data_IF_274657258292
#
_entry.id   IF_274657258292
#
_cell.length_a   1.000
_cell.length_b   1.000
_cell.length_c   1.000
_cell.angle_alpha   90.00
_cell.angle_beta   90.00
_cell.angle_gamma   90.00
#
_symmetry.space_group_name_H-M   'P 1'
#
loop_
_entity.id
_entity.type
_entity.pdbx_description
1 polymer ?
#
# COMPACT_ATOMS: atom_id res chain seq x y z
N UNK A 1 -0.39 14.59 11.64
CA UNK A 1 -1.04 13.32 10.92
C UNK A 1 -1.80 13.43 12.51
N UNK A 2 -3.29 13.04 12.36
CA UNK A 2 -4.22 12.97 13.52
C UNK A 2 -3.82 11.31 14.39
N UNK A 3 -4.62 11.08 15.19
CA UNK A 3 -4.36 9.99 16.02
C UNK A 3 -4.78 8.56 15.21
N UNK A 4 -5.97 9.39 14.02
CA UNK A 4 -6.79 8.52 13.58
C UNK A 4 -5.87 8.24 11.99
N UNK A 5 -4.86 8.78 11.35
CA UNK A 5 -4.42 8.74 10.49
C UNK A 5 -3.05 7.80 10.53
N UNK A 6 -2.49 7.99 11.76
CA UNK A 6 -1.67 6.68 12.29
C UNK A 6 -2.23 5.08 12.57
N UNK A 7 -3.49 4.95 12.86
CA UNK A 7 -4.35 3.85 13.28
C UNK A 7 -4.84 3.27 11.93
N UNK A 8 -5.31 4.72 10.96
CA UNK A 8 -5.16 4.02 9.45
C UNK A 8 -4.05 3.69 8.72
N UNK A 9 -2.65 4.11 8.65
CA UNK A 9 -1.54 3.72 8.62
C UNK A 9 -1.18 1.97 9.14
N UNK A 10 -1.34 2.03 10.15
CA UNK A 10 -1.25 0.70 11.11
C UNK A 10 -2.09 -0.36 10.71
N UNK A 11 -3.56 -0.28 10.42
CA UNK A 11 -4.06 -1.14 9.14
C UNK A 11 -3.58 -1.62 7.99
N UNK A 12 -3.04 -0.48 7.29
CA UNK A 12 -2.36 -0.86 6.07
C UNK A 12 -0.93 -1.21 6.27
N UNK A 13 0.44 -1.36 7.45
CA UNK A 13 1.03 -2.15 7.74
C UNK A 13 0.65 -3.53 8.03
N UNK A 14 -0.55 -4.15 8.39
CA UNK A 14 -1.20 -4.99 8.84
C UNK A 14 -1.26 -5.78 7.53
N UNK A 15 -2.29 -5.09 6.73
CA UNK A 15 -2.58 -5.43 5.46
C UNK A 15 -1.39 -6.28 4.52
N UNK A 16 -0.29 -5.28 4.58
CA UNK A 16 0.48 -5.11 3.46
C UNK A 16 1.74 -6.45 4.37
N UNK A 17 2.18 -6.83 5.36
CA UNK A 17 2.74 -7.78 5.97
C UNK A 17 1.47 -9.08 5.87
N UNK A 18 0.85 -9.27 6.14
CA UNK A 18 0.03 -10.67 5.30
C UNK A 18 0.15 -10.66 3.84
N UNK A 19 0.59 -9.78 3.32
CA UNK A 19 0.37 -10.14 1.77
C UNK A 19 1.68 -10.24 1.49
N UNK A 20 2.78 -9.64 2.23
CA UNK A 20 4.10 -9.88 1.73
C UNK A 20 4.78 -11.52 2.59
N UNK A 21 3.90 -11.90 3.10
CA UNK A 21 4.02 -13.12 4.08
C UNK A 21 3.55 -14.12 3.07
N UNK A 22 2.93 -14.38 2.25
CA UNK A 22 2.29 -15.08 1.32
C UNK A 22 1.01 -15.46 1.37
N UNK A 23 0.45 -16.23 0.56
CA UNK A 23 -1.17 -16.27 0.11
C UNK A 23 -1.40 -16.89 1.30
N UNK A 24 -1.17 -18.05 2.39
CA UNK A 24 -1.98 -18.31 3.27
C UNK A 24 -2.14 -17.30 4.47
N UNK A 25 -1.12 -16.12 5.14
CA UNK A 25 -1.13 -15.49 5.69
C UNK A 25 -2.39 -14.54 5.17
N UNK A 26 -2.28 -14.28 4.17
CA UNK A 26 -3.45 -12.86 3.32
C UNK A 26 -4.98 -13.47 3.38
N UNK A 27 -5.05 -14.42 3.15
CA UNK A 27 -6.87 -15.46 3.38
C UNK A 27 -6.85 -15.33 4.89
N UNK A 28 -5.90 -15.54 5.81
CA UNK A 28 -6.27 -15.60 7.42
C UNK A 28 -6.83 -14.16 7.69
N UNK A 29 -6.13 -13.00 7.61
CA UNK A 29 -5.95 -11.83 7.56
C UNK A 29 -7.29 -10.95 6.72
N UNK A 30 -7.67 -11.66 5.62
CA UNK A 30 -9.13 -11.13 4.65
C UNK A 30 -10.35 -11.74 5.29
N UNK A 31 -10.36 -13.20 5.61
CA UNK A 31 -10.96 -13.92 6.74
C UNK A 31 -11.40 -13.06 8.11
N UNK A 32 -10.32 -12.76 8.53
CA UNK A 32 -10.33 -12.56 10.14
C UNK A 32 -11.22 -10.63 9.98
N UNK A 33 -10.74 -9.99 8.76
CA UNK A 33 -10.97 -8.77 8.56
C UNK A 33 -12.60 -8.98 8.11
N UNK A 34 -13.12 -9.47 7.25
CA UNK A 34 -14.48 -9.59 6.93
C UNK A 34 -15.22 -9.95 8.31
N UNK A 35 -15.10 -10.91 8.90
CA UNK A 35 -15.54 -11.54 10.55
C UNK A 35 -15.65 -10.10 11.53
N UNK A 36 -15.08 -9.17 11.56
CA UNK A 36 -14.66 -8.48 12.73
C UNK A 36 -15.80 -7.03 12.31
N UNK A 37 -15.23 -6.94 10.84
CA UNK A 37 -15.76 -5.66 10.26
C UNK A 37 -16.94 -5.58 9.15
N UNK A 38 -16.99 -6.94 8.78
CA UNK A 38 -18.39 -6.98 7.77
C UNK A 38 -18.18 -6.81 6.21
N UNK A 39 -17.09 -6.17 5.99
CA UNK A 39 -16.52 -5.61 4.88
C UNK A 39 -14.78 -5.19 4.35
N UNK A 40 -14.23 -4.89 3.51
CA UNK A 40 -13.07 -4.92 3.38
C UNK A 40 -12.70 -3.23 3.52
N UNK A 41 -13.36 -2.22 3.16
CA UNK A 41 -13.45 -1.14 3.04
C UNK A 41 -12.03 -0.55 4.03
N UNK A 42 -11.79 -0.78 4.76
CA UNK A 42 -10.93 -0.38 5.92
C UNK A 42 -10.01 -0.94 5.50
N UNK A 43 -9.43 -2.05 5.04
CA UNK A 43 -8.46 -2.50 4.30
C UNK A 43 -7.57 -1.46 3.16
N UNK A 44 -8.38 -1.34 2.18
CA UNK A 44 -8.34 -0.33 1.46
C UNK A 44 -8.28 1.43 1.77
N UNK A 45 -9.09 1.96 2.93
CA UNK A 45 -8.35 2.92 3.48
C UNK A 45 -7.19 2.43 4.14
N UNK A 46 -6.76 1.72 4.55
CA UNK A 46 -5.27 1.48 5.64
C UNK A 46 -4.46 1.46 4.14
N UNK A 47 -4.87 0.57 3.55
CA UNK A 47 -4.04 0.70 2.35
C UNK A 47 -3.39 1.68 1.92
N UNK A 48 -4.24 2.66 1.71
CA UNK A 48 -3.93 4.21 0.64
C UNK A 48 -3.14 4.99 1.66
N UNK A 49 -3.57 4.67 2.60
CA UNK A 49 -2.95 5.47 3.91
C UNK A 49 -1.89 5.18 3.96
N UNK A 50 -1.12 4.00 3.94
CA UNK A 50 0.51 3.50 4.21
C UNK A 50 0.79 3.77 2.48
N UNK A 51 0.33 3.73 1.41
CA UNK A 51 1.53 4.46 0.33
C UNK A 51 0.97 5.65 0.76
N UNK A 52 0.54 6.80 1.33
CA UNK A 52 0.85 7.74 1.26
C UNK A 52 2.07 8.36 2.05
N UNK A 53 2.02 7.05 3.23
CA UNK A 53 3.22 6.86 4.30
C UNK A 53 4.81 7.37 3.08
N UNK A 54 4.37 6.05 2.94
CA UNK A 54 5.68 5.29 2.21
C UNK A 54 6.03 6.03 0.82
N UNK A 55 5.13 6.99 0.70
CA UNK A 55 5.58 8.06 -1.09
C UNK A 55 6.08 9.27 -0.36
N UNK A 56 6.07 9.62 0.85
CA UNK A 56 6.12 10.69 1.56
C UNK A 56 7.58 10.24 1.84
N UNK A 57 8.08 9.48 2.91
CA UNK A 57 9.25 9.10 2.78
C UNK A 57 10.27 8.30 1.55
N UNK A 58 9.92 8.60 0.29
CA UNK A 58 10.49 8.12 -0.76
C UNK A 58 11.01 9.16 -1.06
N UNK A 59 9.78 10.09 -1.18
CA UNK A 59 10.15 11.91 -1.30
C UNK A 59 11.60 12.01 -1.03
N UNK A 60 11.17 12.12 0.90
CA UNK A 60 12.26 12.95 1.25
C UNK A 60 13.55 12.03 1.35
N UNK A 61 13.73 11.15 0.90
CA UNK A 61 15.00 10.13 0.81
C UNK A 61 15.79 10.62 -0.57
N UNK A 62 14.88 10.82 -1.57
CA UNK A 62 15.45 11.29 -3.06
C UNK A 62 15.37 12.90 -3.21
N UNK A 63 15.03 13.48 -2.58
CA UNK A 63 14.93 14.81 -2.87
C UNK A 63 13.71 15.37 -4.00
N UNK A 64 13.10 14.30 -3.91
CA UNK A 64 11.87 14.80 -5.45
C UNK A 64 10.46 14.70 -4.50
N UNK A 65 9.36 15.34 -5.36
CA UNK A 65 8.46 16.15 -4.58
C UNK A 65 7.70 13.88 -5.19
N UNK A 66 6.14 14.47 -4.40
CA UNK A 66 5.52 12.89 -4.15
C UNK A 66 5.18 12.71 -5.98
N UNK A 67 4.42 13.61 -6.71
CA UNK A 67 4.36 13.27 -7.90
C UNK A 67 5.00 12.91 -8.85
N UNK A 68 6.51 13.49 -8.49
CA UNK A 68 7.57 12.92 -9.34
C UNK A 68 7.74 11.95 -9.07
N UNK A 69 8.21 11.01 -7.71
CA UNK A 69 7.72 9.57 -7.26
C UNK A 69 7.02 9.19 -8.30
N UNK A 70 5.68 9.50 -8.37
CA UNK A 70 4.21 8.74 -9.01
C UNK A 70 4.85 8.18 -10.19
N UNK A 71 5.41 9.55 -11.06
CA UNK A 71 5.63 9.49 -12.47
C UNK A 71 6.53 8.90 -12.23
N UNK A 72 7.80 8.63 -11.89
CA UNK A 72 8.59 7.79 -12.42
C UNK A 72 8.46 6.26 -12.07
N UNK A 73 7.57 5.72 -10.69
CA UNK A 73 6.99 4.35 -10.89
C UNK A 73 5.94 4.38 -12.10
N UNK A 74 5.30 5.10 -12.83
CA UNK A 74 4.59 5.05 -13.82
C UNK A 74 5.57 4.81 -14.78
N UNK A 75 6.47 5.77 -15.18
CA UNK A 75 6.92 5.68 -16.25
C UNK A 75 8.12 3.84 -16.42
N UNK A 76 8.04 3.62 -14.87
CA UNK A 76 9.07 2.18 -15.08
C UNK A 76 8.08 1.17 -15.19
N UNK A 77 6.96 1.06 -14.88
CA UNK A 77 5.86 0.20 -14.89
C UNK A 77 5.44 0.34 -16.90
N UNK A 78 5.31 1.11 -17.24
CA UNK A 78 5.38 0.79 -18.78
C UNK A 78 6.09 0.30 -19.18
N UNK A 79 7.57 0.98 -19.21
CA UNK A 79 8.60 0.21 -19.46
C UNK A 79 8.36 -1.12 -19.40
N UNK A 80 8.22 -2.26 -18.00
CA UNK A 80 8.85 -2.98 -18.09
C UNK A 80 7.23 -4.47 -18.76
N UNK A 81 6.03 -3.10 -19.01
CA UNK A 81 5.07 -3.85 -19.51
C UNK A 81 5.29 -4.02 -21.33
N UNK A 82 5.72 -3.02 -21.76
CA UNK A 82 6.69 -3.07 -23.07
C UNK A 82 7.63 -4.20 -23.36
N UNK A 83 8.64 -4.37 -22.34
CA UNK A 83 9.48 -5.36 -22.70
C UNK A 83 8.69 -6.61 -22.01
N UNK A 84 7.63 -6.96 -21.56
CA UNK A 84 7.07 -8.67 -21.49
C UNK A 84 6.53 -8.71 -22.67
N UNK A 85 5.61 -8.01 -23.29
CA UNK A 85 4.90 -7.82 -24.59
C UNK A 85 6.13 -7.98 -25.58
N UNK A 86 7.21 -8.13 -25.95
CA UNK A 86 7.57 -8.50 -27.13
C UNK A 86 8.33 -9.98 -26.71
#
# INVERSE_FOLDING_TARGET
MTTNDYDRVRAGIEAMTAYVSGEPAMDEYVARRRAEDGNLDHVADGATALCAALLLQIAEMTGKTQHEVLQALAHGLNRNEAEQHE
#
